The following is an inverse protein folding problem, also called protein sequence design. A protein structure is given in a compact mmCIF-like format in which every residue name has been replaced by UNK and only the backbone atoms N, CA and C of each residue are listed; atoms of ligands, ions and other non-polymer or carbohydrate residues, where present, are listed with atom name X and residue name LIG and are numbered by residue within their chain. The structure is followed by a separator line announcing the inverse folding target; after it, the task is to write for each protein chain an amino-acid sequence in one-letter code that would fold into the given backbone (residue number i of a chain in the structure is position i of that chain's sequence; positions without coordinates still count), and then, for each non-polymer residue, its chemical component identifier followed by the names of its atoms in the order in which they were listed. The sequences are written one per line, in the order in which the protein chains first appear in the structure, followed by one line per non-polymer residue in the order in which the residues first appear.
data_IF_332078726181
#
_entry.id   IF_332078726181
#
_cell.length_a   1.000
_cell.length_b   1.000
_cell.length_c   1.000
_cell.angle_alpha   90.00
_cell.angle_beta   90.00
_cell.angle_gamma   90.00
#
_symmetry.space_group_name_H-M   'P 1'
#
loop_
_entity.id
_entity.type
_entity.pdbx_description
1 polymer ?
#
# COMPACT_ATOMS: atom_id res chain seq x y z
N UNK A 1 19.61 -23.75 24.71
CA UNK A 1 18.69 -22.67 24.18
C UNK A 1 19.10 -21.13 24.64
N UNK A 2 19.46 -20.78 23.40
CA UNK A 2 20.17 -19.56 22.97
C UNK A 2 19.05 -18.48 22.68
N UNK A 3 18.33 -17.52 23.28
CA UNK A 3 17.38 -16.54 22.93
C UNK A 3 18.16 -15.67 22.43
N UNK A 4 18.00 -15.03 21.48
CA UNK A 4 19.01 -13.86 20.92
C UNK A 4 17.77 -12.66 20.60
N UNK A 5 18.11 -11.56 21.45
CA UNK A 5 16.93 -10.51 21.38
C UNK A 5 17.78 -9.38 19.95
N UNK A 6 17.57 -9.50 19.21
CA UNK A 6 18.01 -8.51 17.72
C UNK A 6 19.05 -9.25 16.70
N UNK A 7 19.38 -8.32 15.97
CA UNK A 7 20.19 -9.15 15.22
C UNK A 7 22.05 -9.13 15.74
N UNK A 8 22.62 -10.59 15.69
CA UNK A 8 23.44 -10.95 16.30
C UNK A 8 24.57 -11.89 15.51
N UNK A 9 25.86 -11.27 15.40
CA UNK A 9 26.59 -12.17 14.50
C UNK A 9 27.82 -13.39 15.34
N UNK A 10 27.38 -14.20 15.39
CA UNK A 10 28.04 -15.11 16.05
C UNK A 10 28.91 -16.06 15.03
N UNK A 11 30.46 -15.87 15.98
CA UNK A 11 31.58 -16.64 16.15
C UNK A 11 31.56 -18.40 15.95
N UNK A 12 31.44 -19.09 15.50
CA UNK A 12 31.71 -20.38 16.23
C UNK A 12 32.59 -21.03 15.67
N UNK A 13 33.23 -21.41 16.84
CA UNK A 13 34.76 -22.28 17.28
C UNK A 13 34.49 -23.79 17.73
N UNK A 14 35.15 -24.46 16.54
CA UNK A 14 34.96 -26.18 17.82
C UNK A 14 36.50 -26.43 17.78
N UNK A 15 35.96 -26.81 19.23
CA UNK A 15 37.75 -27.10 20.03
C UNK A 15 37.40 -28.72 20.19
N UNK A 16 38.77 -29.13 20.79
CA UNK A 16 38.86 -30.41 21.37
C UNK A 16 39.94 -30.54 22.53
N UNK A 17 38.94 -30.24 23.42
CA UNK A 17 39.40 -29.82 24.99
C UNK A 17 40.12 -28.34 24.50
N UNK A 18 41.77 -28.08 24.88
CA UNK A 18 41.87 -26.76 24.73
C UNK A 18 42.52 -26.22 22.94
N UNK A 19 42.45 -26.95 22.32
CA UNK A 19 42.80 -26.49 20.80
C UNK A 19 41.81 -27.09 20.12
N UNK A 20 41.80 -26.04 19.14
CA UNK A 20 40.73 -25.62 18.24
C UNK A 20 41.10 -26.03 17.12
N UNK A 21 40.27 -26.79 16.35
CA UNK A 21 40.32 -27.62 14.94
C UNK A 21 40.51 -26.46 13.92
N UNK A 22 41.62 -26.83 12.92
CA UNK A 22 41.63 -26.29 11.90
C UNK A 22 39.95 -26.11 11.07
N UNK A 23 39.97 -24.87 10.22
CA UNK A 23 39.01 -24.60 9.73
C UNK A 23 37.96 -24.71 10.17
N UNK A 24 37.67 -24.58 11.58
CA UNK A 24 36.54 -24.85 12.45
C UNK A 24 35.90 -23.66 12.76
N UNK A 25 36.10 -22.69 11.84
CA UNK A 25 35.69 -21.39 12.17
C UNK A 25 34.42 -21.19 11.20
N UNK A 26 33.27 -20.91 11.56
CA UNK A 26 31.54 -20.25 11.27
C UNK A 26 31.22 -19.43 11.59
N UNK A 27 30.87 -18.42 10.36
CA UNK A 27 30.24 -17.30 10.92
C UNK A 27 28.66 -17.31 10.08
N UNK A 28 28.01 -16.79 11.39
CA UNK A 28 26.51 -16.83 11.14
C UNK A 28 25.40 -15.84 11.92
N UNK A 29 24.90 -14.99 11.36
CA UNK A 29 24.22 -14.04 11.20
C UNK A 29 22.68 -14.55 11.62
N UNK A 30 21.94 -14.01 12.53
CA UNK A 30 21.10 -13.99 13.05
C UNK A 30 20.13 -12.76 13.13
N UNK A 31 18.92 -12.70 12.42
CA UNK A 31 18.34 -11.62 12.16
C UNK A 31 17.17 -11.78 13.52
N UNK A 32 16.36 -10.99 13.86
CA UNK A 32 15.33 -11.25 14.80
C UNK A 32 14.18 -10.87 14.01
N UNK A 33 13.11 -11.38 13.88
CA UNK A 33 11.59 -12.12 13.50
C UNK A 33 10.62 -10.38 13.39
N UNK A 34 10.11 -10.21 12.23
CA UNK A 34 9.12 -9.33 12.15
C UNK A 34 8.07 -9.37 12.92
N UNK A 35 7.47 -8.87 13.52
CA UNK A 35 6.29 -8.17 14.58
C UNK A 35 5.05 -7.78 14.36
N UNK A 36 3.83 -8.04 13.04
CA UNK A 36 3.35 -7.38 12.60
C UNK A 36 2.35 -6.51 13.73
N UNK A 37 2.68 -6.12 14.83
CA UNK A 37 2.13 -5.20 15.96
C UNK A 37 2.88 -4.63 15.97
N UNK A 38 3.61 -4.56 15.97
CA UNK A 38 4.69 -3.82 15.89
C UNK A 38 4.91 -2.68 14.81
N UNK A 39 5.12 -3.13 13.64
CA UNK A 39 5.46 -2.51 12.52
C UNK A 39 4.52 -1.15 12.33
N UNK A 40 5.01 -0.13 11.65
CA UNK A 40 4.20 1.18 11.32
C UNK A 40 4.06 0.97 9.87
N UNK A 41 3.24 2.07 9.72
CA UNK A 41 2.87 2.94 8.59
C UNK A 41 2.63 4.57 8.40
N UNK A 42 2.92 5.12 7.49
CA UNK A 42 3.28 6.42 7.65
C UNK A 42 3.57 6.90 6.33
N UNK A 43 3.01 8.37 5.78
CA UNK A 43 3.19 8.44 4.69
C UNK A 43 2.16 9.60 3.99
N UNK A 44 2.02 10.16 2.82
CA UNK A 44 1.18 10.65 2.58
C UNK A 44 0.05 10.12 1.97
N UNK A 45 0.07 8.96 1.52
CA UNK A 45 -1.14 8.25 1.28
C UNK A 45 -2.01 8.03 2.69
N UNK A 46 -0.98 8.16 3.77
CA UNK A 46 -2.58 8.05 5.18
C UNK A 46 -2.67 9.42 5.89
N UNK A 47 -3.00 10.56 5.20
CA UNK A 47 -2.98 11.72 5.49
C UNK A 47 -4.42 12.06 4.30
N UNK A 48 -5.49 12.86 5.66
CA UNK A 48 -6.81 13.67 4.28
C UNK A 48 -6.10 14.55 3.42
N UNK A 49 -6.60 14.85 2.31
CA UNK A 49 -6.40 16.14 1.26
C UNK A 49 -5.08 15.85 0.23
N UNK A 50 -5.53 13.97 0.61
CA UNK A 50 -4.62 13.47 -0.92
C UNK A 50 -5.81 14.36 -2.51
N UNK A 51 -5.31 14.43 -3.31
CA UNK A 51 -5.99 14.72 -4.25
C UNK A 51 -6.49 13.25 -5.33
N UNK A 52 -7.55 13.19 -5.96
CA UNK A 52 -7.93 12.16 -6.34
C UNK A 52 -7.45 12.44 -8.03
N UNK A 53 -6.54 10.90 -8.54
CA UNK A 53 -5.72 11.04 -10.16
C UNK A 53 -4.48 11.56 -9.80
N UNK A 54 -4.25 11.90 -8.60
CA UNK A 54 -2.78 11.86 -7.93
C UNK A 54 -1.64 10.59 -7.15
N UNK A 55 -1.01 10.41 -7.59
CA UNK A 55 0.01 9.30 -7.25
C UNK A 55 0.07 9.75 -5.93
N UNK A 56 0.23 8.52 -4.74
CA UNK A 56 0.41 8.44 -3.28
C UNK A 56 1.95 7.45 -2.99
N UNK A 57 1.85 7.73 -1.61
CA UNK A 57 2.90 6.77 -1.20
C UNK A 57 2.83 6.47 0.09
N UNK A 58 2.84 5.15 0.80
CA UNK A 58 2.72 5.09 1.89
C UNK A 58 3.90 4.24 1.94
N UNK A 59 4.91 4.46 3.25
CA UNK A 59 5.70 3.95 3.74
C UNK A 59 5.54 2.96 4.85
N UNK A 60 5.92 1.89 5.19
CA UNK A 60 5.85 0.82 5.79
C UNK A 60 7.18 0.61 6.41
N UNK A 61 7.38 0.81 7.63
CA UNK A 61 9.12 0.30 8.74
C UNK A 61 8.24 -0.65 9.21
N UNK A 62 9.37 -1.84 9.10
CA UNK A 62 9.00 -3.74 9.91
C UNK A 62 9.81 -3.19 11.12
N UNK A 63 9.46 -3.84 12.46
CA UNK A 63 9.98 -3.87 13.39
C UNK A 63 10.14 -5.16 13.77
N UNK A 64 10.58 -5.38 15.06
CA UNK A 64 10.71 -6.94 15.81
C UNK A 64 9.75 -6.60 16.97
N UNK A 65 9.83 -7.50 17.70
CA UNK A 65 8.97 -7.84 18.89
C UNK A 65 9.27 -7.07 19.69
N UNK A 66 10.80 -6.59 19.47
CA UNK A 66 11.29 -5.40 20.81
C UNK A 66 10.78 -4.18 20.60
N UNK A 67 10.26 -3.71 19.26
CA UNK A 67 9.67 -2.61 18.64
C UNK A 67 11.07 -1.73 17.99
N UNK A 68 12.41 -2.66 18.05
CA UNK A 68 13.37 -1.99 16.74
C UNK A 68 13.63 -1.97 15.50
N UNK A 69 13.81 -1.40 14.71
CA UNK A 69 13.35 -1.37 13.87
C UNK A 69 14.15 -2.42 12.88
N UNK A 70 13.91 -2.78 11.93
CA UNK A 70 14.16 -3.92 11.14
C UNK A 70 15.42 -3.27 9.73
N UNK A 71 16.36 -4.05 9.58
CA UNK A 71 17.23 -3.16 8.66
C UNK A 71 17.92 -4.16 7.91
N UNK A 72 17.20 -5.01 7.03
CA UNK A 72 16.84 -5.94 6.18
C UNK A 72 15.63 -5.66 5.74
N UNK A 73 15.39 -6.28 4.03
CA UNK A 73 14.45 -6.89 3.68
C UNK A 73 13.71 -8.21 3.51
N UNK A 74 12.92 -8.68 2.85
CA UNK A 74 12.31 -9.77 3.09
C UNK A 74 10.68 -10.14 3.39
N UNK A 75 10.59 -9.29 4.43
CA UNK A 75 9.23 -9.69 4.89
C UNK A 75 8.23 -9.36 3.89
N UNK A 76 7.11 -9.83 4.28
CA UNK A 76 6.24 -9.94 3.26
C UNK A 76 4.84 -9.14 3.49
N UNK A 77 4.59 -8.15 2.93
CA UNK A 77 3.23 -7.50 3.41
C UNK A 77 2.46 -7.48 2.05
N UNK A 78 0.87 -7.40 2.79
CA UNK A 78 -0.18 -7.15 2.20
C UNK A 78 -0.94 -6.10 2.14
N UNK A 79 -1.25 -5.12 1.14
CA UNK A 79 -2.06 -4.03 1.16
C UNK A 79 -3.20 -4.14 0.38
N UNK A 80 -4.29 -3.49 0.62
CA UNK A 80 -5.72 -3.70 0.40
C UNK A 80 -6.30 -2.33 0.53
N UNK A 81 -6.60 -1.46 -0.25
CA UNK A 81 -7.15 -0.57 -0.67
C UNK A 81 -8.75 -0.22 -0.96
N UNK A 82 -9.88 -0.14 -0.11
CA UNK A 82 -10.93 -0.01 -0.60
C UNK A 82 -11.49 0.96 -0.24
N UNK A 83 -12.17 1.38 -2.13
CA UNK A 83 -12.46 2.90 -2.24
C UNK A 83 -13.80 3.14 -1.79
N UNK A 84 -14.07 4.48 -1.58
CA UNK A 84 -15.68 4.88 -0.93
C UNK A 84 -16.76 4.31 -1.77
N UNK A 85 -17.79 3.94 -1.43
CA UNK A 85 -18.82 3.32 -2.07
C UNK A 85 -19.18 4.15 -3.01
N UNK A 86 -19.81 3.50 -4.05
CA UNK A 86 -20.18 4.52 -5.11
C UNK A 86 -21.33 5.02 -4.82
N UNK A 87 -21.53 6.62 -5.41
CA UNK A 87 -22.82 6.86 -4.96
C UNK A 87 -24.33 6.37 -5.29
N UNK A 88 -25.03 6.56 -4.47
CA UNK A 88 -26.30 5.85 -4.80
C UNK A 88 -27.12 6.49 -6.07
N UNK A 89 -26.90 7.39 -6.63
CA UNK A 89 -27.02 8.18 -7.78
C UNK A 89 -26.32 7.72 -8.86
N UNK A 90 -25.48 7.18 -8.92
CA UNK A 90 -23.85 6.58 -9.84
C UNK A 90 -24.80 5.13 -10.30
N UNK A 91 -25.29 4.28 -9.28
CA UNK A 91 -25.94 3.16 -9.65
C UNK A 91 -27.32 3.29 -10.46
N UNK A 92 -28.22 4.05 -9.94
CA UNK A 92 -29.49 4.42 -10.84
C UNK A 92 -29.06 4.69 -12.24
N UNK A 93 -28.15 5.56 -12.67
CA UNK A 93 -27.76 5.79 -13.50
C UNK A 93 -27.18 4.30 -14.58
N UNK A 94 -26.60 3.74 -14.08
CA UNK A 94 -25.85 2.75 -14.60
C UNK A 94 -27.14 1.73 -14.82
N UNK A 95 -28.41 1.51 -13.76
CA UNK A 95 -28.94 0.48 -13.86
C UNK A 95 -30.04 1.10 -14.92
N UNK A 96 -30.14 2.08 -15.51
CA UNK A 96 -30.81 2.73 -16.42
C UNK A 96 -30.63 2.70 -18.03
N UNK A 97 -29.16 2.76 -18.10
CA UNK A 97 -28.07 2.58 -19.06
C UNK A 97 -28.35 1.23 -19.19
N UNK A 98 -28.39 0.23 -18.31
CA UNK A 98 -28.52 -1.41 -18.96
C UNK A 98 -29.44 -1.44 -19.07
N UNK A 99 -31.06 -1.29 -18.65
CA UNK A 99 -32.10 -1.24 -19.11
C UNK A 99 -32.58 -0.44 -20.33
N UNK A 100 -32.09 0.43 -20.87
CA UNK A 100 -31.91 0.66 -22.47
C UNK A 100 -31.47 0.26 -23.02
N UNK A 101 -30.50 -0.39 -22.91
CA UNK A 101 -29.49 -1.25 -24.23
C UNK A 101 -30.03 -2.94 -23.97
N UNK A 102 -30.96 -3.38 -22.61
CA UNK A 102 -31.43 -4.66 -22.96
C UNK A 102 -33.14 -4.22 -23.87
N UNK A 103 -33.34 -3.41 -23.71
CA UNK A 103 -34.76 -2.71 -24.54
C UNK A 103 -34.24 -2.45 -25.87
N UNK A 104 -32.94 -2.40 -26.36
CA UNK A 104 -32.63 -2.26 -28.05
C UNK A 104 -31.95 -3.54 -28.70
N UNK A 105 -31.73 -4.38 -28.12
CA UNK A 105 -31.61 -5.41 -28.04
C UNK A 105 -32.56 -6.88 -28.74
N UNK A 106 -33.79 -6.05 -28.41
CA UNK A 106 -34.55 -7.09 -29.03
C UNK A 106 -34.70 -7.36 -30.80
N UNK A 107 -33.57 -7.85 -31.61
CA UNK A 107 -33.76 -7.64 -33.47
C UNK A 107 -32.29 -8.01 -33.60
N UNK A 108 -31.42 -8.50 -33.23
CA UNK A 108 -30.13 -9.68 -32.94
C UNK A 108 -29.32 -10.38 -32.79
N UNK A 109 -29.84 -11.68 -33.03
CA UNK A 109 -29.15 -12.78 -32.84
C UNK A 109 -28.01 -12.55 -33.29
N UNK A 110 -26.66 -12.59 -32.69
CA UNK A 110 -25.24 -12.45 -33.43
C UNK A 110 -24.91 -13.17 -32.26
N UNK A 111 -24.15 -15.02 -32.54
CA UNK A 111 -23.81 -15.40 -31.88
C UNK A 111 -21.84 -15.45 -31.76
N UNK A 112 -22.17 -14.01 -31.41
CA UNK A 112 -20.08 -13.57 -31.33
C UNK A 112 -20.15 -12.61 -30.39
N UNK A 113 -18.65 -12.77 -29.48
CA UNK A 113 -18.32 -11.66 -28.50
C UNK A 113 -19.98 -11.51 -27.36
N UNK A 114 -19.54 -12.27 -26.43
CA UNK A 114 -19.85 -11.80 -25.00
C UNK A 114 -18.08 -11.72 -24.42
N UNK A 115 -18.07 -9.93 -24.87
CA UNK A 115 -17.06 -9.72 -24.10
C UNK A 115 -17.24 -10.18 -22.61
N UNK A 116 -16.16 -10.41 -21.58
CA UNK A 116 -16.60 -10.07 -20.15
C UNK A 116 -16.80 -8.99 -20.01
N UNK A 117 -17.90 -8.74 -18.86
CA UNK A 117 -18.64 -7.38 -19.06
C UNK A 117 -18.02 -7.33 -17.21
N UNK A 118 -16.78 -6.12 -17.33
CA UNK A 118 -16.50 -6.07 -16.22
C UNK A 118 -17.08 -5.33 -15.53
N UNK A 119 -17.33 -6.32 -13.96
CA UNK A 119 -18.32 -5.50 -13.02
C UNK A 119 -17.44 -4.33 -12.72
N UNK A 120 -18.66 -3.64 -12.40
CA UNK A 120 -18.24 -2.18 -11.66
C UNK A 120 -17.25 -2.14 -10.54
N UNK A 121 -17.22 -3.02 -9.77
CA UNK A 121 -16.69 -3.65 -8.79
C UNK A 121 -15.30 -3.91 -9.35
N UNK A 122 -14.96 -4.32 -10.10
CA UNK A 122 -13.54 -4.21 -10.83
C UNK A 122 -13.11 -3.23 -10.95
N UNK A 123 -13.32 -2.18 -11.81
CA UNK A 123 -12.82 -1.08 -12.17
C UNK A 123 -12.78 0.02 -10.76
N UNK A 124 -13.11 -0.31 -9.58
CA UNK A 124 -12.58 0.84 -8.81
C UNK A 124 -11.76 0.12 -7.87
N UNK A 125 -11.19 -1.06 -8.43
CA UNK A 125 -9.95 -1.67 -7.34
C UNK A 125 -8.72 -0.62 -7.57
N UNK A 126 -8.36 -0.05 -6.53
CA UNK A 126 -7.28 0.56 -6.39
C UNK A 126 -6.09 -0.57 -7.10
N UNK A 127 -5.02 -0.25 -7.65
CA UNK A 127 -3.66 -1.01 -8.19
C UNK A 127 -2.76 -0.29 -7.21
N UNK A 128 -1.93 -1.21 -6.07
CA UNK A 128 -0.85 -0.93 -5.28
C UNK A 128 0.27 -1.61 -5.69
N UNK A 129 1.43 -0.80 -5.82
CA UNK A 129 2.76 -1.26 -6.07
C UNK A 129 3.53 -1.03 -5.22
N UNK A 130 3.95 -2.10 -4.17
CA UNK A 130 5.07 -2.63 -3.12
C UNK A 130 6.45 -2.66 -3.61
N UNK A 131 7.53 -1.90 -3.21
CA UNK A 131 8.33 -2.12 -3.13
C UNK A 131 9.28 -2.44 -1.68
N UNK A 132 10.19 -3.45 -1.93
CA UNK A 132 11.08 -3.50 -0.74
C UNK A 132 12.71 -2.82 -1.18
N UNK A 133 12.76 -1.75 0.62
CA UNK A 133 13.95 -0.96 -0.51
C UNK A 133 15.56 -1.71 0.39
N UNK A 134 14.80 -2.97 0.90
CA UNK A 134 16.31 -3.77 1.25
C UNK A 134 16.75 -3.09 2.86
N UNK A 135 16.13 -2.44 3.37
CA UNK A 135 17.00 -1.71 4.84
C UNK A 135 15.75 -2.18 5.90
N UNK A 136 14.69 -2.90 5.55
CA UNK A 136 13.44 -3.24 6.47
C UNK A 136 12.59 -2.24 6.10
N UNK A 137 12.41 -1.05 4.96
CA UNK A 137 11.18 -0.16 4.74
C UNK A 137 10.81 -0.85 4.00
N UNK A 138 9.26 -0.26 3.25
CA UNK A 138 8.55 -0.84 2.16
C UNK A 138 8.10 0.26 1.88
N UNK A 139 7.97 0.86 0.48
CA UNK A 139 7.19 1.29 -0.11
C UNK A 139 6.16 1.02 -1.00
N UNK A 140 4.79 1.30 -0.37
CA UNK A 140 3.35 1.27 -1.32
C UNK A 140 3.14 2.76 -2.31
N UNK A 141 2.93 2.35 -3.43
CA UNK A 141 2.49 3.47 -4.48
C UNK A 141 1.03 3.08 -5.04
N UNK A 142 0.13 4.26 -5.35
CA UNK A 142 -0.90 3.85 -5.68
C UNK A 142 -1.46 5.37 -6.31
N UNK A 143 -2.65 5.24 -6.61
CA UNK A 143 -3.38 6.59 -7.30
C UNK A 143 -4.99 6.43 -6.59
N UNK A 144 -5.33 6.79 -5.92
CA UNK A 144 -6.95 6.88 -5.42
C UNK A 144 -7.66 7.35 -6.58
N UNK A 145 -8.90 6.83 -8.03
CA UNK A 145 -9.00 7.38 -9.21
C UNK A 145 -10.56 8.39 -8.73
N UNK A 146 -10.84 8.33 -7.21
CA UNK A 146 -12.31 9.26 -6.90
C UNK A 146 -11.89 10.12 -5.63
N UNK A 147 -12.90 11.19 -5.24
CA UNK A 147 -13.12 11.48 -4.28
C UNK A 147 -13.78 11.11 -3.35
N UNK A 148 -13.36 11.09 -2.11
CA UNK A 148 -14.14 10.07 -0.67
C UNK A 148 -13.16 9.22 0.36
N UNK A 149 -14.03 8.86 1.19
CA UNK A 149 -12.95 7.91 2.28
C UNK A 149 -12.70 6.89 1.18
N UNK A 150 -11.22 6.48 2.43
CA UNK A 150 -10.77 5.04 1.59
C UNK A 150 -10.05 4.24 2.94
N UNK A 151 -10.10 3.18 2.89
CA UNK A 151 -9.90 2.25 3.92
C UNK A 151 -8.52 1.69 3.25
N UNK A 152 -7.52 1.83 4.54
CA UNK A 152 -6.09 0.89 3.98
C UNK A 152 -6.05 -0.09 4.98
N UNK A 153 -5.84 -1.54 4.18
CA UNK A 153 -5.66 -2.10 5.55
C UNK A 153 -4.36 -3.17 4.53
N UNK A 154 -3.20 -2.75 5.52
CA UNK A 154 -1.85 -3.49 6.09
C UNK A 154 -1.39 -4.81 6.51
N UNK A 155 -1.15 -5.83 6.46
CA UNK A 155 -1.28 -6.60 6.61
C UNK A 155 0.49 -7.59 6.39
N UNK A 156 1.12 -8.03 7.78
CA UNK A 156 2.36 -9.10 7.93
C UNK A 156 2.15 -10.10 7.15
N UNK A 157 2.03 -10.77 6.12
CA UNK A 157 2.49 -12.26 6.03
C UNK A 157 3.32 -13.10 6.61
N UNK A 158 3.98 -12.58 7.72
CA UNK A 158 4.72 -13.49 9.07
C UNK A 158 5.78 -14.25 8.23
N UNK A 159 6.63 -13.36 8.14
CA UNK A 159 7.64 -13.88 7.37
C UNK A 159 8.70 -14.63 8.22
N UNK A 160 9.21 -15.93 7.84
CA UNK A 160 10.51 -16.83 8.81
C UNK A 160 9.77 -16.87 10.38
N UNK A 161 8.42 -17.23 10.17
CA UNK A 161 7.67 -17.74 11.36
C UNK A 161 7.41 -16.84 12.45
N UNK A 162 7.47 -15.39 11.74
CA UNK A 162 7.14 -14.38 12.60
C UNK A 162 5.69 -14.47 12.52
N UNK A 163 4.92 -13.40 13.92
CA UNK A 163 3.80 -13.08 13.66
C UNK A 163 3.14 -12.63 12.62
N UNK A 164 2.14 -13.26 11.98
CA UNK A 164 0.97 -12.65 10.84
C UNK A 164 -0.01 -11.98 11.55
N UNK A 165 -0.46 -10.95 9.95
CA UNK A 165 -1.86 -10.21 10.73
C UNK A 165 -1.69 -8.39 10.57
N UNK A 166 -2.81 -7.94 11.40
CA UNK A 166 -2.67 -6.46 10.55
C UNK A 166 -1.71 -5.86 11.45
N UNK A 167 -0.61 -4.91 10.72
CA UNK A 167 -0.10 -4.10 11.20
C UNK A 167 -0.78 -2.79 12.01
N UNK A 168 -0.16 -2.34 13.13
CA UNK A 168 -0.02 -1.75 13.77
C UNK A 168 -0.88 0.19 13.69
N UNK A 169 -2.16 -0.26 13.81
CA UNK A 169 -3.08 1.26 13.31
C UNK A 169 -3.69 0.58 12.02
N UNK A 170 -3.54 -0.83 11.55
CA UNK A 170 -4.55 -0.76 10.64
C UNK A 170 -5.67 -1.77 10.81
N UNK A 171 -6.97 -1.61 10.47
CA UNK A 171 -7.15 -0.19 9.02
C UNK A 171 -6.63 1.19 9.45
N UNK A 172 -6.29 1.65 8.22
CA UNK A 172 -6.00 2.78 8.43
C UNK A 172 -7.00 4.05 7.59
N UNK A 173 -7.78 5.09 7.46
CA UNK A 173 -8.79 5.87 6.75
C UNK A 173 -8.06 6.81 6.36
N UNK A 174 -8.31 7.47 5.22
CA UNK A 174 -8.03 8.92 4.36
C UNK A 174 -8.61 9.37 3.56
N UNK A 175 -9.16 10.51 3.44
CA UNK A 175 -10.04 11.48 2.44
C UNK A 175 -9.18 11.79 1.41
N UNK A 176 -9.55 11.41 0.04
CA UNK A 176 -9.07 11.60 -1.27
C UNK A 176 -9.78 12.74 -1.70
N UNK A 177 -10.00 14.10 -2.05
CA UNK A 177 -10.47 15.06 -2.74
C UNK A 177 -10.45 15.67 -3.99
N UNK A 178 -11.61 16.21 -4.96
CA UNK A 178 -11.54 16.25 -6.22
C UNK A 178 -10.28 17.58 -6.32
N UNK A 179 -9.61 17.44 -7.25
CA UNK A 179 -9.13 18.39 -7.74
C UNK A 179 -9.27 20.12 -7.63
N UNK A 180 -10.75 20.42 -8.25
CA UNK A 180 -11.39 21.60 -8.35
C UNK A 180 -11.83 21.75 -7.35
N UNK A 181 -12.36 21.03 -6.15
CA UNK A 181 -12.76 21.29 -4.62
C UNK A 181 -11.19 21.86 -3.81
N UNK A 182 -9.83 21.26 -4.10
CA UNK A 182 -8.87 21.88 -3.56
C UNK A 182 -8.70 23.48 -4.30
N UNK A 183 -8.63 23.48 -5.40
CA UNK A 183 -8.59 25.10 -5.89
C UNK A 183 -9.71 25.91 -5.18
N UNK A 184 -11.03 25.73 -5.29
CA UNK A 184 -11.80 26.78 -4.72
C UNK A 184 -11.88 27.17 -3.22
N UNK A 185 -11.28 26.01 -2.87
CA UNK A 185 -10.53 25.88 -0.83
C UNK A 185 -9.66 26.74 -0.83
N UNK A 186 -8.45 27.25 -1.46
CA UNK A 186 -7.63 27.39 -1.99
C UNK A 186 -6.82 28.40 -2.98
N UNK A 187 -8.20 29.25 -3.52
CA UNK A 187 -8.29 30.22 -4.61
C UNK A 187 -6.87 31.07 -4.73
N UNK A 188 -6.07 30.90 -3.34
CA UNK A 188 -5.13 31.84 -3.35
C UNK A 188 -3.33 31.34 -3.93
N UNK A 189 -3.88 29.59 -4.17
CA UNK A 189 -2.54 29.50 -4.55
C UNK A 189 -2.05 29.19 -5.55
N UNK A 190 -3.47 29.20 -6.29
CA UNK A 190 -3.04 29.38 -7.98
C UNK A 190 -3.04 30.40 -8.84
N UNK A 191 -3.20 31.77 -8.13
CA UNK A 191 -3.13 33.06 -8.39
C UNK A 191 -2.24 33.33 -9.03
N UNK A 192 -0.84 32.90 -8.67
CA UNK A 192 0.47 33.35 -9.38
C UNK A 192 0.66 32.42 -10.44
N UNK A 193 -0.11 31.62 -11.32
CA UNK A 193 -0.04 30.62 -12.46
C UNK A 193 -0.61 31.32 -13.76
N UNK A 194 -1.62 32.66 -13.12
CA UNK A 194 -2.58 33.57 -14.32
C UNK A 194 -1.83 35.31 -14.24
N UNK A 195 -0.97 35.21 -13.16
CA UNK A 195 0.06 36.71 -13.51
C UNK A 195 0.44 36.91 -14.27
N UNK A 196 1.60 35.85 -15.04
CA UNK A 196 2.19 36.75 -16.01
C UNK A 196 1.62 37.01 -17.11
N UNK A 197 1.66 38.26 -16.86
CA UNK A 197 1.18 39.39 -18.29
C UNK A 197 2.32 39.19 -19.26
N UNK A 198 2.47 39.15 -20.11
CA UNK A 198 3.68 38.90 -21.49
C UNK A 198 4.73 40.19 -22.03
N UNK A 199 3.48 41.12 -21.21
CA UNK A 199 3.74 42.67 -21.97
C UNK A 199 4.04 43.17 -21.16
N UNK A 200 4.51 43.03 -19.88
CA UNK A 200 5.19 44.57 -18.53
C UNK A 200 6.50 43.89 -18.50
N UNK A 201 7.43 43.98 -19.37
CA UNK A 201 9.00 44.24 -19.36
C UNK A 201 9.19 45.86 -18.85
#
# INVERSE_FOLDING_TARGET
NYETFGPLDVEIRVAIGSKPLPNSKVSASYFSVTDANQCLAFGPGLVNGVLAGTECQICIQAKDFTGTDRTCGMDEFSIRIEPPPPDDAAKELDEAAILEQSKSAEGYNDLYAIEPQVTAEEELKVLVMLSDEGDGTYIAEFEPTVAGEYKVYIESNGTFDGPAGPIRGSPFTFVAQEAYQYVEAHPKDFTYLEGADPDKR
#
